data_IF_541832478843
#
_entry.id   IF_541832478843
#
_cell.length_a   1.000
_cell.length_b   1.000
_cell.length_c   1.000
_cell.angle_alpha   90.00
_cell.angle_beta   90.00
_cell.angle_gamma   90.00
#
_symmetry.space_group_name_H-M   'P 1'
#
loop_
_entity.id
_entity.type
_entity.pdbx_description
1 polymer ?
#
# COMPACT_ATOMS: atom_id res chain seq x y z
N UNK A 1 20.09 -5.39 2.79
CA UNK A 1 21.31 -5.37 2.28
C UNK A 1 21.67 -5.78 0.72
N UNK A 2 20.97 -7.11 0.46
CA UNK A 2 20.38 -7.63 -1.03
C UNK A 2 19.55 -6.59 -1.91
N UNK A 3 18.60 -6.03 -1.24
CA UNK A 3 17.85 -4.99 -2.29
C UNK A 3 18.02 -4.01 -2.21
N UNK A 4 19.10 -3.41 -1.88
CA UNK A 4 19.81 -2.03 -1.77
C UNK A 4 21.21 -2.58 -2.91
N UNK A 5 21.72 -3.87 -3.13
CA UNK A 5 22.73 -4.52 -3.75
C UNK A 5 22.20 -4.58 -4.81
N UNK A 6 21.29 -5.12 -5.41
CA UNK A 6 20.23 -5.43 -6.15
C UNK A 6 20.12 -4.09 -7.09
N UNK A 7 19.72 -2.88 -6.63
CA UNK A 7 18.81 -1.61 -6.75
C UNK A 7 20.16 -0.48 -6.77
N UNK A 8 20.88 -0.50 -5.84
CA UNK A 8 21.74 0.68 -5.79
C UNK A 8 22.91 0.23 -6.69
N UNK A 9 23.51 1.06 -7.69
CA UNK A 9 24.37 1.09 -8.71
C UNK A 9 25.70 0.84 -7.51
N UNK A 10 26.82 -0.34 -7.64
CA UNK A 10 27.79 -0.58 -6.93
C UNK A 10 28.82 0.79 -7.36
N UNK A 11 29.64 1.37 -6.58
CA UNK A 11 30.57 2.30 -7.06
C UNK A 11 31.30 1.63 -8.18
N UNK A 12 31.02 2.11 -9.18
CA UNK A 12 32.53 1.83 -10.59
C UNK A 12 31.94 0.64 -11.84
N UNK A 13 30.98 0.13 -12.05
CA UNK A 13 30.47 -0.26 -13.31
C UNK A 13 29.30 -0.82 -13.40
N UNK A 14 28.93 -0.11 -14.52
CA UNK A 14 27.46 -1.43 -14.84
C UNK A 14 25.93 -1.59 -14.30
N UNK A 15 26.20 -0.62 -12.94
CA UNK A 15 24.56 -0.55 -12.51
C UNK A 15 23.12 -0.20 -13.46
N UNK A 16 22.40 -0.94 -13.15
CA UNK A 16 21.52 -0.78 -13.81
C UNK A 16 20.86 0.41 -12.98
N UNK A 17 20.46 1.44 -13.88
CA UNK A 17 19.80 2.39 -13.41
C UNK A 17 18.24 2.04 -13.24
N UNK A 18 17.97 2.85 -11.70
CA UNK A 18 16.41 2.69 -11.58
C UNK A 18 15.21 3.22 -12.70
N UNK A 19 15.60 3.74 -13.58
CA UNK A 19 14.74 4.15 -15.04
C UNK A 19 14.65 3.11 -15.55
N UNK A 20 15.78 2.03 -15.54
CA UNK A 20 15.73 0.61 -16.08
C UNK A 20 15.41 -0.81 -15.47
N UNK A 21 15.31 -0.46 -14.27
CA UNK A 21 14.26 -1.41 -13.46
C UNK A 21 12.80 -1.17 -13.68
N UNK A 22 12.46 -2.36 -14.93
CA UNK A 22 11.30 -2.78 -15.19
C UNK A 22 10.29 -4.12 -14.83
N UNK A 23 9.59 -4.53 -15.53
CA UNK A 23 8.87 -5.40 -14.85
C UNK A 23 8.17 -5.57 -13.48
N UNK A 24 7.63 -7.11 -13.21
CA UNK A 24 7.19 -7.43 -12.13
C UNK A 24 7.89 -7.39 -10.93
N UNK A 25 9.55 -7.26 -11.12
CA UNK A 25 10.16 -6.93 -9.81
C UNK A 25 9.88 -5.48 -9.31
N UNK A 26 9.48 -4.54 -9.97
CA UNK A 26 8.74 -2.84 -9.68
C UNK A 26 7.72 -2.78 -8.97
N UNK A 27 6.68 -3.89 -9.75
CA UNK A 27 5.21 -4.11 -9.14
C UNK A 27 5.79 -4.52 -7.73
N UNK A 28 6.21 -5.37 -7.27
CA UNK A 28 6.75 -6.28 -6.00
C UNK A 28 7.15 -5.32 -5.03
N UNK A 29 7.84 -4.39 -5.57
CA UNK A 29 8.83 -3.46 -4.66
C UNK A 29 7.78 -2.09 -4.18
N UNK A 30 7.14 -1.95 -5.18
CA UNK A 30 5.53 -0.90 -4.72
C UNK A 30 4.70 -1.81 -3.47
N UNK A 31 4.64 -2.80 -4.06
CA UNK A 31 3.13 -3.50 -3.55
C UNK A 31 3.77 -3.77 -1.99
N UNK A 32 5.17 -4.63 -1.85
CA UNK A 32 5.79 -5.04 -0.63
C UNK A 32 5.52 -3.99 0.43
N UNK A 33 6.25 -2.61 -0.49
CA UNK A 33 6.93 -1.41 0.46
C UNK A 33 5.59 -0.73 1.16
N UNK A 34 4.47 -0.82 0.30
CA UNK A 34 2.99 -0.07 0.37
C UNK A 34 2.28 -0.57 1.24
N UNK A 35 2.26 -2.10 1.41
CA UNK A 35 1.43 -3.06 1.92
C UNK A 35 2.21 -2.51 3.57
N UNK A 36 3.75 -3.07 3.83
CA UNK A 36 4.07 -2.90 5.02
C UNK A 36 3.62 -1.72 5.66
N UNK A 37 4.22 -0.81 5.25
CA UNK A 37 3.74 0.61 5.53
C UNK A 37 2.20 1.14 6.10
N UNK A 38 1.66 0.45 5.10
CA UNK A 38 -0.18 0.86 4.78
C UNK A 38 -0.69 -0.07 5.78
N UNK A 39 0.12 -1.13 6.49
CA UNK A 39 -0.41 -1.91 7.28
C UNK A 39 -0.46 -1.43 8.71
N UNK A 40 0.66 -0.87 8.85
CA UNK A 40 1.12 0.28 10.42
C UNK A 40 0.08 0.96 10.23
N UNK A 41 -0.29 1.80 8.75
CA UNK A 41 -1.40 3.23 9.02
C UNK A 41 -3.24 2.63 8.96
N UNK A 42 -2.70 1.74 8.50
CA UNK A 42 -4.58 0.45 8.69
C UNK A 42 -4.93 0.45 10.25
N UNK A 43 -4.08 -0.16 10.47
CA UNK A 43 -4.13 -0.53 12.28
C UNK A 43 -4.52 0.61 13.28
N UNK A 44 -3.45 1.70 13.31
CA UNK A 44 -3.05 3.17 13.34
C UNK A 44 -4.47 3.55 13.56
N UNK A 45 -5.39 3.96 12.19
CA UNK A 45 -6.48 4.72 11.67
C UNK A 45 -7.54 3.45 12.55
N UNK A 46 -7.29 2.58 12.27
CA UNK A 46 -8.53 1.45 12.89
C UNK A 46 -9.29 1.78 14.38
N UNK A 47 -8.29 1.63 15.07
CA UNK A 47 -8.24 2.21 16.42
C UNK A 47 -8.22 3.16 16.76
N UNK A 48 -8.18 4.04 15.85
CA UNK A 48 -7.89 5.97 16.13
C UNK A 48 -9.67 6.62 16.25
N UNK A 49 -9.82 5.50 14.43
CA UNK A 49 -11.52 5.82 14.58
C UNK A 49 -12.73 5.22 15.88
N UNK A 50 -12.19 4.47 16.70
CA UNK A 50 -12.65 3.83 17.62
C UNK A 50 -12.06 4.32 18.76
N UNK A 51 -11.38 5.52 18.98
CA UNK A 51 -10.80 6.48 19.85
C UNK A 51 -12.12 6.98 20.44
N UNK A 52 -12.20 6.68 22.00
CA UNK A 52 -13.35 7.51 22.44
C UNK A 52 -12.89 9.53 22.68
N UNK A 53 -11.64 9.48 22.26
CA UNK A 53 -11.07 10.92 22.24
C UNK A 53 -11.16 11.85 20.96
N UNK A 54 -11.79 12.87 20.75
CA UNK A 54 -12.07 13.89 19.16
C UNK A 54 -10.58 13.96 18.72
N UNK A 55 -9.73 13.92 19.01
CA UNK A 55 -8.66 14.27 18.62
C UNK A 55 -8.32 13.41 17.91
N UNK A 56 -8.35 12.03 17.84
CA UNK A 56 -7.64 11.30 17.38
C UNK A 56 -9.21 10.27 16.59
N UNK A 57 -10.19 10.32 16.94
CA UNK A 57 -11.37 9.64 16.11
C UNK A 57 -11.78 10.96 14.95
N UNK A 58 -11.65 12.20 15.26
CA UNK A 58 -12.50 12.85 14.25
C UNK A 58 -10.85 12.85 12.72
N UNK A 59 -9.88 13.23 12.77
CA UNK A 59 -8.68 13.01 12.08
C UNK A 59 -8.84 12.03 11.42
N UNK A 60 -9.04 10.39 12.00
CA UNK A 60 -8.92 8.94 11.53
C UNK A 60 -10.26 8.63 11.03
N UNK A 61 -11.67 9.16 11.21
CA UNK A 61 -12.42 9.12 10.12
C UNK A 61 -12.31 10.27 9.01
N UNK A 62 -11.83 11.65 9.25
CA UNK A 62 -11.63 12.48 8.08
C UNK A 62 -11.15 11.59 6.81
N UNK A 63 -9.91 11.26 7.50
CA UNK A 63 -8.55 10.52 6.34
C UNK A 63 -9.22 9.25 5.62
N UNK A 64 -9.87 8.11 6.69
CA UNK A 64 -9.94 6.76 5.87
C UNK A 64 -11.74 7.68 5.04
N UNK A 65 -12.49 8.29 5.40
CA UNK A 65 -13.12 8.47 4.40
C UNK A 65 -12.94 9.54 2.92
N UNK A 66 -12.10 10.72 3.46
CA UNK A 66 -11.80 11.41 2.21
C UNK A 66 -10.74 10.39 1.18
N UNK A 67 -9.70 9.44 1.73
CA UNK A 67 -8.78 9.10 0.47
C UNK A 67 -9.67 7.74 0.00
N UNK A 68 -10.66 7.34 0.89
CA UNK A 68 -12.00 6.10 -0.14
C UNK A 68 -12.78 6.82 -1.08
N UNK A 69 -12.66 8.14 -0.52
CA UNK A 69 -13.64 8.92 -1.88
C UNK A 69 -13.02 8.83 -3.51
N UNK A 70 -12.42 8.71 -2.85
CA UNK A 70 -11.76 9.10 -4.46
C UNK A 70 -11.28 7.91 -5.04
N UNK A 71 -10.94 7.78 -6.98
CA UNK A 71 -10.31 6.92 -7.49
C UNK A 71 -8.77 6.78 -7.14
N UNK A 72 -8.13 5.38 -6.86
CA UNK A 72 -6.65 5.46 -7.08
C UNK A 72 -5.58 6.25 -7.54
N UNK A 73 -6.33 6.15 -9.22
CA UNK A 73 -5.73 7.02 -9.90
C UNK A 73 -5.60 8.52 -9.90
N UNK A 74 -6.65 9.18 -9.41
CA UNK A 74 -6.66 10.93 -8.95
C UNK A 74 -5.66 10.70 -8.35
N UNK A 75 -5.53 9.84 -6.67
CA UNK A 75 -4.76 10.13 -5.61
C UNK A 75 -2.91 9.99 -6.42
N UNK A 76 -2.65 9.29 -7.35
CA UNK A 76 -1.42 9.24 -8.11
C UNK A 76 -1.24 10.41 -9.16
N UNK A 77 -2.19 11.11 -9.69
CA UNK A 77 -2.06 12.18 -10.52
C UNK A 77 -1.84 13.34 -9.22
N UNK A 78 -2.46 13.31 -8.48
CA UNK A 78 -1.74 14.69 -7.17
C UNK A 78 -0.78 14.28 -6.45
N UNK A 79 -0.14 13.15 -6.05
CA UNK A 79 1.07 12.64 -5.42
C UNK A 79 2.05 13.38 -7.23
N UNK A 80 1.82 13.04 -8.01
CA UNK A 80 2.92 13.31 -9.51
C UNK A 80 2.92 14.90 -9.54
N UNK A 81 1.86 15.65 -9.24
CA UNK A 81 1.73 16.79 -10.10
C UNK A 81 1.69 18.23 -9.25
N UNK A 82 0.46 17.49 -8.22
CA UNK A 82 0.20 18.68 -6.92
C UNK A 82 1.24 18.48 -5.69
N UNK A 83 1.34 17.08 -5.35
CA UNK A 83 2.10 17.13 -4.28
C UNK A 83 3.53 17.45 -3.71
N UNK A 84 4.49 17.87 -4.93
CA UNK A 84 5.82 18.56 -4.95
C UNK A 84 5.79 19.60 -4.91
N UNK A 85 4.98 20.35 -5.83
CA UNK A 85 4.97 22.00 -5.49
C UNK A 85 4.24 22.39 -3.80
N UNK A 86 3.37 21.75 -3.12
CA UNK A 86 2.83 21.71 -2.01
C UNK A 86 4.11 21.57 -0.78
N UNK A 87 5.23 20.28 -1.06
CA UNK A 87 5.91 19.97 -0.29
C UNK A 87 7.41 20.32 -0.42
N UNK A 88 7.46 20.83 -1.79
CA UNK A 88 9.30 21.69 -1.90
C UNK A 88 9.99 21.59 -1.12
N UNK A 89 9.23 22.85 -0.14
CA UNK A 89 10.11 23.55 1.29
C UNK A 89 10.41 22.56 1.82
N UNK A 90 9.78 21.31 2.54
CA UNK A 90 9.90 20.55 3.67
C UNK A 90 10.42 19.63 3.08
N UNK A 91 10.24 18.66 1.98
CA UNK A 91 10.84 17.35 1.60
C UNK A 91 10.56 17.25 -0.19
N UNK A 92 11.74 17.32 -0.58
CA UNK A 92 12.11 16.76 -1.97
C UNK A 92 12.30 15.59 -1.95
N UNK A 93 10.50 14.73 -2.38
CA UNK A 93 10.45 13.30 -1.89
C UNK A 93 10.82 12.64 -4.36
N UNK A 94 11.47 11.84 -3.78
CA UNK A 94 11.22 11.40 -5.61
C UNK A 94 10.03 10.82 -5.66
N UNK A 95 9.87 10.69 -6.92
CA UNK A 95 8.51 9.78 -7.74
C UNK A 95 8.53 8.50 -7.16
N UNK A 96 9.07 7.84 -6.83
CA UNK A 96 8.53 6.35 -6.62
C UNK A 96 8.33 6.55 -4.92
N UNK A 97 8.96 7.45 -3.90
CA UNK A 97 8.36 7.20 -2.58
C UNK A 97 7.43 7.92 -2.72
N UNK A 98 6.62 9.10 -3.41
CA UNK A 98 5.49 9.42 -3.48
C UNK A 98 4.24 8.47 -3.87
N UNK A 99 4.49 7.50 -4.80
CA UNK A 99 4.34 6.55 -5.01
C UNK A 99 3.81 5.26 -4.07
N UNK A 100 4.99 5.48 -3.41
CA UNK A 100 4.65 4.14 -2.25
C UNK A 100 4.18 5.11 -1.21
N UNK A 101 3.85 6.04 -0.54
CA UNK A 101 3.29 6.63 0.36
C UNK A 101 1.78 6.83 0.30
N UNK A 102 1.33 7.19 -1.34
CA UNK A 102 0.04 7.16 -1.73
C UNK A 102 -0.82 5.84 -1.74
N UNK A 103 0.06 4.69 -2.41
CA UNK A 103 -0.58 3.43 -2.27
C UNK A 103 -0.84 2.62 -0.79
N UNK A 104 0.68 3.40 -0.01
CA UNK A 104 0.36 3.07 1.78
C UNK A 104 -0.70 3.55 2.57
N UNK A 105 -1.26 4.91 2.53
CA UNK A 105 -2.52 5.48 2.42
C UNK A 105 -3.43 5.01 2.14
N UNK A 106 -3.48 4.63 0.67
CA UNK A 106 -4.75 4.03 0.08
C UNK A 106 -5.14 2.69 0.83
N UNK A 107 -4.05 1.82 1.03
CA UNK A 107 -4.23 0.89 1.53
C UNK A 107 -4.71 0.14 2.80
N UNK A 108 -3.92 1.67 3.58
CA UNK A 108 -4.13 1.66 4.92
C UNK A 108 -5.41 1.74 5.40
N UNK A 109 -6.24 3.19 4.30
CA UNK A 109 -7.58 2.97 4.93
C UNK A 109 -8.78 2.21 4.43
N UNK A 110 -8.40 1.11 3.42
CA UNK A 110 -9.00 -0.26 3.27
C UNK A 110 -9.17 -0.86 4.03
N UNK A 111 -7.61 -1.42 4.47
CA UNK A 111 -7.55 -2.17 6.15
C UNK A 111 -7.77 -2.05 7.06
N UNK A 112 -8.39 -0.27 7.38
CA UNK A 112 -9.05 0.13 8.06
C UNK A 112 -10.12 -0.52 8.44
N UNK A 113 -10.85 -0.66 7.29
CA UNK A 113 -12.49 -0.95 7.48
C UNK A 113 -12.92 -2.07 7.36
N UNK A 114 -11.81 -2.71 7.21
CA UNK A 114 -11.95 -3.93 7.10
C UNK A 114 -11.69 -4.23 8.97
N UNK A 115 -10.22 -4.22 9.25
CA UNK A 115 -10.28 -4.29 10.79
C UNK A 115 -11.31 -3.91 11.86
N UNK A 116 -11.71 -2.37 11.19
CA UNK A 116 -12.97 -2.44 12.13
C UNK A 116 -14.17 -3.27 11.86
N UNK A 117 -14.49 -4.02 11.17
CA UNK A 117 -15.58 -4.98 11.13
C UNK A 117 -15.04 -5.98 11.57
N UNK A 118 -14.01 -6.27 11.37
CA UNK A 118 -13.30 -7.41 12.43
C UNK A 118 -13.12 -7.22 14.13
N UNK A 119 -12.69 -6.06 14.39
CA UNK A 119 -13.12 -5.73 15.88
C UNK A 119 -14.34 -5.32 16.09
N UNK A 120 -15.25 -5.37 16.04
CA UNK A 120 -16.89 -5.41 16.06
C UNK A 120 -16.96 -6.83 16.32
N UNK A 121 -16.37 -7.65 15.56
CA UNK A 121 -17.29 -9.37 15.81
C UNK A 121 -16.10 -9.75 16.57
N UNK A 122 -15.19 -9.24 17.49
CA UNK A 122 -14.81 -10.00 18.85
C UNK A 122 -15.54 -9.42 20.20
N UNK A 123 -16.13 -10.47 20.48
CA UNK A 123 -17.10 -10.46 21.63
C UNK A 123 -16.44 -9.94 22.89
N UNK A 124 -17.71 -9.43 23.58
CA UNK A 124 -17.22 -7.97 24.69
C UNK A 124 -16.50 -8.74 25.82
N UNK A 125 -16.93 -10.18 25.84
CA UNK A 125 -16.81 -10.99 27.50
C UNK A 125 -15.17 -11.10 27.03
N UNK A 126 -14.31 -11.55 25.43
CA UNK A 126 -12.89 -11.01 25.79
C UNK A 126 -12.19 -9.60 26.38
N UNK A 127 -12.90 -8.99 25.94
CA UNK A 127 -12.49 -7.36 26.92
C UNK A 127 -12.44 -7.66 28.66
N UNK A 128 -13.92 -8.04 28.74
CA UNK A 128 -14.29 -8.08 30.07
C UNK A 128 -12.77 -8.95 30.87
N UNK A 129 -12.98 -9.93 30.46
CA UNK A 129 -12.02 -11.18 30.66
C UNK A 129 -10.60 -10.53 31.12
N UNK A 130 -10.17 -9.80 29.70
CA UNK A 130 -8.57 -9.27 29.83
C UNK A 130 -8.41 -8.04 30.73
N UNK A 131 -9.54 -7.24 31.28
CA UNK A 131 -9.98 -6.42 32.11
C UNK A 131 -9.15 -6.86 33.65
N UNK A 132 -10.33 -8.31 33.70
CA UNK A 132 -10.12 -8.64 35.14
C UNK A 132 -9.13 -9.10 35.31
N UNK A 133 -8.18 -9.82 34.44
CA UNK A 133 -6.82 -10.21 34.15
C UNK A 133 -5.99 -9.00 34.95
N UNK A 134 -5.89 -7.80 34.63
CA UNK A 134 -5.47 -6.35 35.08
C UNK A 134 -4.59 -6.17 33.42
N UNK A 135 -4.89 -6.93 32.39
CA UNK A 135 -4.45 -6.62 31.03
C UNK A 135 -5.05 -4.54 31.25
N UNK A 136 -3.55 -3.51 31.17
CA UNK A 136 -4.47 -2.62 30.07
C UNK A 136 -4.96 -2.28 29.03
N UNK A 137 -5.81 -1.49 29.12
CA UNK A 137 -6.62 -0.92 27.75
C UNK A 137 -5.77 -0.94 26.16
N UNK A 138 -4.28 -0.74 26.53
CA UNK A 138 -3.53 -0.87 25.24
C UNK A 138 -3.16 -2.39 24.68
N UNK A 139 -3.13 -3.16 25.61
CA UNK A 139 -2.64 -4.73 26.01
C UNK A 139 -3.79 -5.54 25.35
N UNK A 140 -4.90 -5.43 26.09
CA UNK A 140 -6.24 -5.79 25.50
C UNK A 140 -6.42 -5.73 24.31
N UNK A 141 -6.52 -4.33 23.34
CA UNK A 141 -6.55 -3.87 22.02
C UNK A 141 -5.84 -4.52 21.07
N UNK A 142 -4.33 -4.66 21.69
CA UNK A 142 -2.88 -4.91 20.96
C UNK A 142 -2.78 -6.50 21.36
N UNK A 143 -3.13 -7.19 22.39
CA UNK A 143 -3.06 -8.77 22.58
C UNK A 143 -3.86 -9.52 22.45
N UNK A 144 -4.98 -9.03 22.91
CA UNK A 144 -6.50 -9.80 22.30
C UNK A 144 -7.12 -9.36 20.89
N UNK A 145 -7.74 -8.12 21.32
CA UNK A 145 -8.62 -7.82 20.22
C UNK A 145 -8.56 -7.89 18.99
N UNK A 146 -6.77 -7.15 18.36
CA UNK A 146 -6.22 -6.58 16.91
C UNK A 146 -5.97 -8.43 16.79
N UNK A 147 -5.43 -9.34 17.52
CA UNK A 147 -5.17 -10.77 16.71
C UNK A 147 -6.07 -11.67 16.04
N UNK A 148 -7.37 -11.30 16.85
CA UNK A 148 -9.00 -12.02 16.99
C UNK A 148 -9.09 -11.41 15.57
N UNK A 149 -9.19 -9.92 15.23
CA UNK A 149 -9.96 -9.36 14.23
C UNK A 149 -9.00 -9.74 13.12
N UNK A 150 -7.56 -9.70 12.91
CA UNK A 150 -7.20 -10.05 11.58
C UNK A 150 -6.94 -11.79 11.56
N UNK A 151 -7.71 -12.51 12.03
CA UNK A 151 -7.65 -13.60 11.88
C UNK A 151 -8.86 -14.16 10.79
N UNK A 152 -10.17 -13.05 11.69
CA UNK A 152 -11.51 -12.89 11.65
C UNK A 152 -11.59 -12.70 10.11
N UNK A 153 -11.02 -11.11 9.69
CA UNK A 153 -10.85 -11.04 8.71
C UNK A 153 -9.77 -10.74 7.38
N UNK A 154 -8.85 -11.81 7.78
CA UNK A 154 -8.23 -12.87 7.25
C UNK A 154 -8.00 -12.71 5.32
N UNK A 155 -9.48 -13.36 4.97
CA UNK A 155 -9.61 -13.39 3.65
C UNK A 155 -9.73 -12.24 2.86
N UNK A 156 -10.54 -11.07 3.41
CA UNK A 156 -10.88 -10.20 3.17
C UNK A 156 -9.32 -9.34 2.63
N UNK A 157 -8.01 -9.06 4.66
CA UNK A 157 -6.82 -8.60 4.19
C UNK A 157 -6.63 -9.62 2.21
N UNK A 158 -6.47 -10.42 2.59
CA UNK A 158 -5.92 -11.33 1.64
C UNK A 158 -5.90 -10.71 0.41
N UNK A 159 -7.43 -10.52 0.21
CA UNK A 159 -8.36 -9.83 -1.40
C UNK A 159 -7.74 -8.57 -1.35
N UNK A 160 -7.49 -7.79 -0.34
CA UNK A 160 -7.18 -6.05 -0.70
C UNK A 160 -5.64 -5.90 -0.71
N UNK A 161 -4.91 -7.33 -0.49
CA UNK A 161 -3.49 -7.30 -1.10
C UNK A 161 -3.19 -7.71 -2.10
N UNK A 162 -4.23 -8.61 -2.92
CA UNK A 162 -3.94 -9.04 -4.17
C UNK A 162 -4.83 -8.23 -5.09
N UNK A 163 -5.85 -7.29 -4.64
CA UNK A 163 -6.23 -6.25 -5.44
C UNK A 163 -4.82 -4.68 -5.42
N UNK A 164 -4.19 -4.39 -4.04
CA UNK A 164 -3.43 -3.61 -4.31
C UNK A 164 -2.24 -3.73 -5.40
N UNK A 165 -1.97 -5.43 -5.34
CA UNK A 165 -0.40 -5.83 -5.91
C UNK A 165 -1.15 -5.64 -7.62
N UNK A 166 -2.53 -5.74 -8.19
CA UNK A 166 -3.02 -5.31 -9.07
C UNK A 166 -2.67 -3.61 -9.96
N UNK A 167 -3.48 -3.37 -8.60
CA UNK A 167 -3.39 -1.61 -8.57
C UNK A 167 -2.45 -0.93 -9.15
N UNK A 168 -0.87 -1.60 -8.87
CA UNK A 168 0.63 -1.00 -8.83
C UNK A 168 0.57 -1.32 -10.53
N UNK A 169 0.29 -1.76 -11.49
CA UNK A 169 0.44 -1.63 -12.93
C UNK A 169 -0.72 -0.18 -13.48
N UNK A 170 -1.00 0.20 -12.36
CA UNK A 170 -1.57 2.11 -12.49
C UNK A 170 -0.45 2.88 -12.76
N UNK A 171 0.93 2.64 -11.80
CA UNK A 171 2.04 3.25 -12.37
C UNK A 171 2.23 3.73 -13.41
N UNK A 172 1.70 2.79 -14.60
CA UNK A 172 2.27 3.10 -16.29
C UNK A 172 1.76 4.22 -16.53
N UNK A 173 0.98 4.48 -16.34
CA UNK A 173 0.35 5.59 -16.77
C UNK A 173 1.10 7.52 -16.45
N UNK A 174 1.93 6.71 -15.56
CA UNK A 174 3.52 8.21 -15.34
C UNK A 174 4.81 7.93 -16.13
N UNK A 175 4.97 6.71 -16.86
CA UNK A 175 5.64 6.64 -17.59
C UNK A 175 6.77 5.90 -16.68
N UNK A 176 6.43 4.67 -15.61
CA UNK A 176 7.37 3.75 -14.94
C UNK A 176 7.18 2.70 -15.84
N UNK A 177 8.50 2.01 -15.87
CA UNK A 177 8.23 0.66 -16.91
C UNK A 177 8.42 -0.20 -16.13
N UNK A 178 6.93 -0.73 -15.73
CA UNK A 178 6.15 -1.58 -14.90
C UNK A 178 6.30 -2.81 -15.67
N UNK A 179 5.26 -4.26 -15.40
CA UNK A 179 5.21 -5.05 -16.02
C UNK A 179 4.57 -5.54 -16.82
N UNK A 180 3.52 -4.22 -17.05
CA UNK A 180 2.31 -4.07 -18.13
C UNK A 180 2.79 -3.46 -19.41
N UNK A 181 3.86 -2.50 -19.26
CA UNK A 181 4.90 -1.55 -19.95
C UNK A 181 5.67 -2.23 -20.61
N UNK A 182 6.36 -2.94 -19.87
CA UNK A 182 7.16 -4.41 -20.58
C UNK A 182 6.55 -5.12 -21.70
N UNK A 183 5.43 -6.04 -21.42
CA UNK A 183 4.67 -6.72 -21.87
C UNK A 183 4.21 -6.06 -22.97
N UNK A 184 3.69 -4.87 -23.27
CA UNK A 184 3.46 -3.91 -24.38
C UNK A 184 4.67 -3.71 -25.05
N UNK A 185 5.84 -3.40 -24.99
CA UNK A 185 6.88 -3.05 -25.36
C UNK A 185 7.62 -3.96 -26.20
N UNK A 186 7.93 -5.33 -25.63
CA UNK A 186 8.59 -6.30 -26.19
C UNK A 186 8.01 -6.64 -27.29
N UNK A 187 6.61 -7.24 -27.57
CA UNK A 187 5.90 -7.64 -29.21
C UNK A 187 6.32 -6.36 -30.09
N UNK A 188 6.20 -4.91 -30.15
CA UNK A 188 6.78 -3.77 -30.31
C UNK A 188 7.59 -3.52 -30.93
N UNK A 189 8.70 -4.28 -30.30
CA UNK A 189 10.48 -3.57 -30.68
C UNK A 189 11.18 -4.76 -31.52
N UNK A 190 10.24 -6.23 -31.77
CA UNK A 190 10.72 -7.21 -32.13
C UNK A 190 10.42 -7.43 -33.23
N UNK A 191 10.67 -8.06 -34.49
CA UNK A 191 10.38 -8.70 -35.63
C UNK A 191 9.78 -10.02 -35.21
N UNK A 192 10.37 -10.31 -34.35
CA UNK A 192 9.85 -11.99 -33.97
C UNK A 192 8.62 -12.34 -33.90
N UNK A 193 8.34 -11.13 -33.15
CA UNK A 193 6.60 -10.79 -31.93
C UNK A 193 5.52 -10.20 -32.73
N UNK A 194 6.15 -9.69 -33.66
CA UNK A 194 4.97 -9.12 -34.98
C UNK A 194 3.57 -9.59 -34.59
N UNK A 195 2.30 -9.34 -33.66
CA UNK A 195 1.63 -10.12 -34.00
C UNK A 195 1.44 -10.80 -32.99
N UNK A 196 2.33 -11.06 -31.98
CA UNK A 196 1.22 -11.85 -30.85
C UNK A 196 1.47 -11.11 -29.30
N UNK A 197 1.15 -9.94 -30.21
CA UNK A 197 0.82 -8.90 -28.81
C UNK A 197 -0.58 -9.45 -27.48
N UNK A 198 -1.02 -10.14 -27.84
CA UNK A 198 -2.19 -10.84 -26.91
C UNK A 198 -1.04 -11.33 -26.43
N UNK A 199 -0.66 -12.51 -26.86
CA UNK A 199 -0.01 -14.19 -26.05
C UNK A 199 1.08 -12.78 -25.08
N UNK A 200 1.62 -12.23 -25.20
CA UNK A 200 2.46 -11.63 -23.82
C UNK A 200 1.49 -10.47 -22.72
N UNK A 201 0.15 -10.43 -22.93
CA UNK A 201 -0.64 -9.71 -21.77
C UNK A 201 -1.22 -11.12 -20.83
N UNK A 202 -1.26 -12.00 -21.70
CA UNK A 202 -1.83 -13.13 -21.32
C UNK A 202 -0.86 -14.35 -20.04
N UNK A 203 0.35 -13.77 -20.52
CA UNK A 203 1.30 -14.45 -19.62
C UNK A 203 2.13 -13.29 -18.40
#
# INVERSE_FOLDING_TARGET
FLGTLLILDPPGETGVRPSAWGGFVLNLIFAFGSLFIGFGIGVALAFGRRSPLPIFSIPSVGIIELVRAGPLVAWLFFAQFMFPDMMSPIWDADFASRIILVFSFFFGCYLAEILRGGLQSVSHGQYEAATALGLSPTQVKLQIQLPQAIRTTLPAIVSQMIAMLKDTSLVYFFGITDAFKIAQDIPASSRDFIGQELDALIF
#
